data_IF_602965016108
#
_entry.id   IF_602965016108
#
_cell.length_a   1.000
_cell.length_b   1.000
_cell.length_c   1.000
_cell.angle_alpha   90.00
_cell.angle_beta   90.00
_cell.angle_gamma   90.00
#
_symmetry.space_group_name_H-M   'P 1'
#
loop_
_entity.id
_entity.type
_entity.pdbx_description
1 polymer ?
#
# COMPACT_ATOMS: atom_id res chain seq x y z
N UNK A 1 -15.46 -12.67 5.79
CA UNK A 1 -14.89 -12.18 4.31
C UNK A 1 -15.63 -10.90 3.80
N UNK A 2 -17.06 -10.85 3.54
CA UNK A 2 -17.65 -9.53 3.40
C UNK A 2 -16.98 -8.39 3.85
N UNK A 3 -16.77 -8.30 4.75
CA UNK A 3 -16.48 -6.59 5.72
C UNK A 3 -15.40 -6.29 5.28
N UNK A 4 -14.27 -6.79 5.10
CA UNK A 4 -13.19 -6.29 4.03
C UNK A 4 -12.96 -6.04 3.20
N UNK A 5 -14.16 -7.09 1.97
CA UNK A 5 -14.36 -6.69 0.57
C UNK A 5 -14.93 -5.02 0.76
N UNK A 6 -15.83 -4.67 1.40
CA UNK A 6 -16.84 -3.78 1.22
C UNK A 6 -15.56 -2.64 2.20
N UNK A 7 -14.90 -2.37 2.68
CA UNK A 7 -13.76 -1.99 3.35
C UNK A 7 -12.78 -1.15 2.35
N UNK A 8 -12.72 -2.56 1.56
CA UNK A 8 -11.04 -1.95 -0.08
C UNK A 8 -12.16 -1.97 -1.00
N UNK A 9 -13.21 -2.07 -1.59
CA UNK A 9 -14.39 -1.00 -2.15
C UNK A 9 -14.44 0.38 -2.13
N UNK A 10 -14.93 0.80 -0.58
CA UNK A 10 -14.87 2.61 -0.09
C UNK A 10 -13.36 3.04 0.07
N UNK A 11 -11.61 1.64 0.06
CA UNK A 11 -11.01 2.59 -0.06
C UNK A 11 -10.56 3.22 -1.47
N UNK A 12 -10.86 1.92 -2.09
CA UNK A 12 -11.07 2.34 -3.68
C UNK A 12 -11.16 3.69 -4.42
N UNK A 13 -12.74 4.01 -3.41
CA UNK A 13 -13.42 5.09 -4.02
C UNK A 13 -13.05 6.19 -3.80
N UNK A 14 -12.17 6.17 -2.31
CA UNK A 14 -11.86 7.06 -1.93
C UNK A 14 -10.40 8.09 -2.02
N UNK A 15 -9.41 6.45 -2.55
CA UNK A 15 -8.50 7.06 -3.47
C UNK A 15 -7.21 7.39 -2.51
N UNK A 16 -7.27 7.47 -1.24
CA UNK A 16 -6.52 8.39 -0.34
C UNK A 16 -4.84 7.69 -0.23
N UNK A 17 -4.02 8.64 0.17
CA UNK A 17 -2.81 8.43 0.18
C UNK A 17 -2.27 8.02 1.54
N UNK A 18 -0.94 6.76 1.64
CA UNK A 18 -1.29 6.18 2.32
C UNK A 18 0.67 6.21 2.50
N UNK A 19 0.96 6.78 3.82
CA UNK A 19 2.64 6.73 4.06
C UNK A 19 2.92 5.52 4.96
N UNK A 20 3.73 4.68 4.09
CA UNK A 20 4.92 3.51 4.75
C UNK A 20 5.98 4.11 5.15
N UNK A 21 5.90 4.30 6.06
CA UNK A 21 7.28 4.73 7.13
C UNK A 21 8.88 3.25 6.94
N UNK A 22 8.18 1.98 6.94
CA UNK A 22 8.84 0.80 6.75
C UNK A 22 9.01 0.23 5.47
N UNK A 23 9.30 1.62 4.23
CA UNK A 23 9.54 1.19 3.11
C UNK A 23 11.01 -0.05 2.92
N UNK A 24 11.61 -0.36 3.81
CA UNK A 24 12.70 -1.76 3.54
C UNK A 24 12.07 -3.09 4.07
N UNK A 25 10.82 -3.21 4.54
CA UNK A 25 10.34 -4.18 5.43
C UNK A 25 9.57 -5.33 3.90
N UNK A 26 9.95 -6.54 4.34
CA UNK A 26 9.41 -6.50 3.27
C UNK A 26 7.89 -7.20 3.36
N UNK A 27 7.00 -7.09 4.34
CA UNK A 27 6.04 -7.53 4.36
C UNK A 27 5.23 -6.44 4.23
N UNK A 28 5.83 -4.98 4.34
CA UNK A 28 5.53 -3.75 3.96
C UNK A 28 5.40 -3.57 2.50
N UNK A 29 6.25 -3.81 1.87
CA UNK A 29 6.37 -3.61 0.32
C UNK A 29 5.85 -4.45 -0.30
N UNK A 30 5.52 -6.26 0.09
CA UNK A 30 4.22 -6.93 -0.69
C UNK A 30 3.21 -6.49 0.01
N UNK A 31 2.65 -5.83 0.99
CA UNK A 31 1.43 -5.30 0.85
C UNK A 31 1.22 -3.88 0.34
N UNK A 32 1.99 -3.27 0.26
CA UNK A 32 2.62 -1.93 -1.01
C UNK A 32 2.13 -2.81 -2.41
N UNK A 33 2.44 -3.59 -2.57
CA UNK A 33 2.76 -4.17 -3.93
C UNK A 33 0.91 -4.36 -4.35
N UNK A 34 0.17 -5.75 -3.57
CA UNK A 34 -1.07 -5.52 -3.60
C UNK A 34 -2.22 -4.55 -3.15
N UNK A 35 -1.50 -3.46 -2.84
CA UNK A 35 -2.40 -2.68 -2.44
C UNK A 35 -2.12 -1.86 -4.07
N UNK A 36 -1.26 -0.99 -4.61
CA UNK A 36 -1.39 -0.57 -5.78
C UNK A 36 -1.53 -1.62 -7.10
N UNK A 37 -1.57 -3.22 -6.75
CA UNK A 37 -2.39 -3.80 -8.16
C UNK A 37 -3.25 -3.71 -7.62
N UNK A 38 -4.05 -4.01 -6.95
CA UNK A 38 -5.58 -3.57 -6.91
C UNK A 38 -6.34 -2.42 -6.67
N UNK A 39 -5.51 -1.33 -6.87
CA UNK A 39 -5.90 0.12 -6.86
C UNK A 39 -6.31 0.87 -5.72
N UNK A 40 -6.08 0.07 -5.04
CA UNK A 40 -6.94 0.44 -3.50
C UNK A 40 -6.49 1.60 -3.14
N UNK A 41 -5.39 2.37 -3.33
CA UNK A 41 -4.77 3.58 -2.47
C UNK A 41 -3.28 4.02 -2.97
N UNK A 42 -2.97 5.28 -2.60
CA UNK A 42 -1.80 5.77 -3.60
C UNK A 42 -0.67 5.05 -2.13
N UNK A 43 0.39 4.48 -2.44
CA UNK A 43 1.39 4.64 -1.61
C UNK A 43 2.72 5.48 -2.03
N UNK A 44 3.16 5.91 -0.63
CA UNK A 44 4.31 6.66 -0.64
C UNK A 44 5.26 5.52 0.40
N UNK A 45 6.45 4.93 0.02
CA UNK A 45 7.13 4.48 0.97
C UNK A 45 8.64 5.63 1.18
N UNK A 46 8.61 5.57 2.51
CA UNK A 46 9.77 6.07 2.93
C UNK A 46 10.92 5.80 3.18
N UNK A 47 11.94 5.92 2.88
CA UNK A 47 13.05 4.74 2.74
C UNK A 47 14.46 5.74 1.88
N UNK A 48 15.62 5.70 2.18
CA UNK A 48 16.54 5.64 1.07
C UNK A 48 16.06 5.22 0.08
N UNK A 49 16.23 5.56 -1.67
CA UNK A 49 15.48 4.99 -2.50
C UNK A 49 16.41 3.68 -2.96
N UNK A 50 17.66 3.89 -2.60
CA UNK A 50 18.72 2.67 -3.03
C UNK A 50 18.51 1.30 -2.12
N UNK A 51 18.08 1.59 -0.98
CA UNK A 51 17.30 0.74 -0.10
C UNK A 51 16.04 -0.05 -0.54
N UNK A 52 14.75 1.13 -0.87
CA UNK A 52 14.06 0.23 -1.07
C UNK A 52 13.73 -0.65 -2.63
N UNK A 53 14.79 0.37 -3.57
CA UNK A 53 14.51 -0.22 -4.97
C UNK A 53 15.60 -1.52 -5.01
N UNK A 54 16.54 -2.19 -4.11
CA UNK A 54 17.08 -3.72 -3.99
C UNK A 54 16.39 -4.51 -4.37
#
# INVERSE_FOLDING_TARGET
MELINRIKQNARLQNKRIVLPEGIEPRTLSAADEIIADGIARIILLGAPSRVME
#
